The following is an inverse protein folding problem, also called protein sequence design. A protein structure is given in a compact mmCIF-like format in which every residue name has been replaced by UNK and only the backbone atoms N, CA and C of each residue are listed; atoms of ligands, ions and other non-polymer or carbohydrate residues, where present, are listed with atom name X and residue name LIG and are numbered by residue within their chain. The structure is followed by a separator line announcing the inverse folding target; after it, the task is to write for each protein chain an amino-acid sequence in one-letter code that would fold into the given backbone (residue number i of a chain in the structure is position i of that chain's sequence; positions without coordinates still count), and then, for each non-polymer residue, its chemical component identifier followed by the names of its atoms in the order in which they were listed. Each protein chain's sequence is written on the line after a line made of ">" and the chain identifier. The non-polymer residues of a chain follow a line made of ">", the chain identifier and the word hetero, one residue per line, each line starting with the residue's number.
data_IF_430659258298
#
_entry.id   IF_430659258298
#
_cell.length_a   1.000
_cell.length_b   1.000
_cell.length_c   1.000
_cell.angle_alpha   90.00
_cell.angle_beta   90.00
_cell.angle_gamma   90.00
#
_symmetry.space_group_name_H-M   'P 1'
#
loop_
_entity.id
_entity.type
_entity.pdbx_description
1 polymer ?
#
# COMPACT_ATOMS: atom_id res chain seq x y z
N UNK A 1 0.34 16.81 17.88
CA UNK A 1 -0.09 16.05 17.52
C UNK A 1 -0.53 15.95 15.73
N UNK A 2 0.18 15.19 15.01
CA UNK A 2 0.30 15.40 13.36
C UNK A 2 -1.40 14.80 13.03
N UNK A 3 -2.12 15.04 12.09
CA UNK A 3 -2.99 14.25 11.17
C UNK A 3 -2.80 13.42 10.66
N UNK A 4 -3.49 12.66 10.43
CA UNK A 4 -3.07 11.36 9.18
C UNK A 4 -3.53 11.90 7.88
N UNK A 5 -4.01 13.16 7.62
CA UNK A 5 -3.73 13.86 6.24
C UNK A 5 -2.19 14.69 6.09
N UNK A 6 -2.10 15.08 6.98
CA UNK A 6 -0.52 15.57 7.08
C UNK A 6 0.95 14.57 7.08
N UNK A 7 0.54 13.62 7.60
CA UNK A 7 1.38 12.21 7.44
C UNK A 7 1.28 12.09 5.91
N UNK A 8 0.50 12.34 5.52
CA UNK A 8 0.06 11.88 3.56
C UNK A 8 0.77 12.69 3.10
N UNK A 9 0.71 14.00 2.92
CA UNK A 9 1.30 15.08 2.77
C UNK A 9 3.03 14.78 2.86
N UNK A 10 3.28 14.37 3.96
CA UNK A 10 4.84 14.46 4.24
C UNK A 10 5.44 13.18 3.40
N UNK A 11 4.47 11.90 3.53
CA UNK A 11 5.02 11.12 2.41
C UNK A 11 4.92 11.04 0.97
N UNK A 12 4.08 11.79 0.87
CA UNK A 12 4.03 12.69 -0.61
C UNK A 12 5.09 12.90 -1.07
N UNK A 13 5.26 13.71 -0.46
CA UNK A 13 6.82 14.78 -0.65
C UNK A 13 8.15 14.37 -0.30
N UNK A 14 7.98 13.51 0.75
CA UNK A 14 9.44 12.09 0.95
C UNK A 14 9.38 11.54 -0.75
N UNK A 15 8.58 10.94 -0.97
CA UNK A 15 8.47 9.72 -2.01
C UNK A 15 8.65 10.56 -3.36
N UNK A 16 8.19 11.67 -3.74
CA UNK A 16 8.48 12.91 -4.73
C UNK A 16 10.14 13.52 -4.74
N UNK A 17 10.75 13.43 -3.60
CA UNK A 17 12.42 13.24 -3.49
C UNK A 17 13.57 12.34 -3.93
N UNK A 18 12.63 11.48 -4.29
CA UNK A 18 13.25 10.05 -4.63
C UNK A 18 13.15 9.84 -5.61
N UNK A 19 12.55 10.82 -6.45
CA UNK A 19 12.12 10.40 -7.89
C UNK A 19 13.67 10.99 -8.60
N UNK A 20 14.17 9.86 -9.30
CA UNK A 20 15.55 9.34 -10.15
C UNK A 20 16.91 9.48 -9.27
N UNK A 21 16.57 9.07 -7.98
CA UNK A 21 17.43 8.43 -6.84
C UNK A 21 17.54 6.87 -6.43
N UNK A 22 16.13 6.26 -6.81
CA UNK A 22 15.90 5.13 -6.80
C UNK A 22 15.64 4.78 -7.63
N UNK A 23 15.78 3.04 -7.95
CA UNK A 23 15.16 2.31 -9.06
C UNK A 23 13.29 2.32 -8.82
N UNK A 24 13.21 2.00 -10.42
CA UNK A 24 11.74 2.18 -10.24
C UNK A 24 11.01 1.29 -8.94
N UNK A 25 11.20 -0.29 -9.34
CA UNK A 25 10.70 -1.11 -8.72
C UNK A 25 10.89 -0.21 -6.68
N UNK A 26 12.04 0.38 -6.25
CA UNK A 26 11.64 0.78 -5.10
C UNK A 26 10.49 2.01 -4.81
N UNK A 27 10.70 2.81 -6.30
CA UNK A 27 9.86 3.84 -6.04
C UNK A 27 8.39 3.34 -5.78
N UNK A 28 8.39 2.18 -6.77
CA UNK A 28 6.55 1.37 -6.90
C UNK A 28 6.36 0.83 -5.28
N UNK A 29 7.27 0.04 -4.96
CA UNK A 29 6.98 -0.74 -3.83
C UNK A 29 6.56 0.56 -2.81
N UNK A 30 7.23 1.24 -2.45
CA UNK A 30 6.97 2.83 -1.23
C UNK A 30 5.44 3.27 -2.21
N UNK A 31 5.64 3.44 -3.10
CA UNK A 31 4.05 4.91 -3.14
C UNK A 31 3.12 3.62 -3.49
N UNK A 32 3.16 2.06 -3.58
CA UNK A 32 1.78 0.98 -3.53
C UNK A 32 1.43 0.94 -1.89
N UNK A 33 2.65 0.67 -1.20
CA UNK A 33 2.57 0.91 0.20
C UNK A 33 1.89 1.55 0.75
N UNK A 34 1.75 3.11 0.80
CA UNK A 34 1.40 4.23 1.10
C UNK A 34 0.18 4.41 0.41
N UNK A 35 -0.30 3.81 -0.97
CA UNK A 35 -1.88 3.60 -0.99
C UNK A 35 -2.56 3.09 -0.60
N UNK A 36 -1.94 1.81 -0.24
CA UNK A 36 -2.32 1.01 0.15
C UNK A 36 -2.96 1.52 1.78
N UNK A 37 -2.13 1.73 2.12
CA UNK A 37 -2.24 1.99 3.79
C UNK A 37 -3.31 3.56 3.91
N UNK A 38 -2.95 3.83 3.05
CA UNK A 38 -4.01 5.62 2.96
C UNK A 38 -5.56 4.72 2.51
N UNK A 39 -5.39 3.82 1.56
CA UNK A 39 -7.08 3.38 1.50
C UNK A 39 -7.56 2.62 2.35
N UNK A 40 -6.59 1.80 2.85
CA UNK A 40 -7.26 1.11 4.44
C UNK A 40 -7.41 1.83 5.47
N UNK A 41 -7.37 3.25 5.45
CA UNK A 41 -8.12 3.91 6.52
C UNK A 41 -9.35 4.50 6.22
N UNK A 42 -9.64 4.32 5.02
CA UNK A 42 -11.33 4.72 5.02
C UNK A 42 -12.15 4.44 5.71
N UNK A 43 -13.03 4.78 6.20
CA UNK A 43 -13.90 4.26 7.27
C UNK A 43 -14.84 2.91 6.58
N UNK A 44 -15.53 3.42 5.28
CA UNK A 44 -15.88 2.26 4.59
C UNK A 44 -15.49 2.24 3.20
N UNK A 45 -15.79 1.10 2.75
CA UNK A 45 -15.08 0.71 1.12
C UNK A 45 -16.12 -0.01 0.45
N UNK A 46 -16.20 0.59 -0.99
CA UNK A 46 -17.24 0.16 -1.82
C UNK A 46 -16.45 -0.55 -2.90
N UNK A 47 -17.16 -0.88 -3.65
CA UNK A 47 -16.20 -1.96 -5.01
C UNK A 47 -15.09 -0.97 -5.55
N UNK A 48 -15.16 -0.26 -5.67
CA UNK A 48 -13.92 0.65 -6.56
C UNK A 48 -12.67 0.94 -5.55
N UNK A 49 -13.01 1.19 -4.11
CA UNK A 49 -12.25 1.67 -3.05
C UNK A 49 -11.73 -0.07 -2.72
N UNK A 50 -12.12 -1.16 -2.91
CA UNK A 50 -11.58 -2.65 -2.56
C UNK A 50 -10.91 -2.75 -4.12
N UNK A 51 -11.20 -2.60 -5.15
CA UNK A 51 -10.59 -2.86 -6.19
C UNK A 51 -8.81 -2.04 -6.16
N UNK A 52 -8.89 -0.93 -5.92
CA UNK A 52 -8.00 -0.27 -5.73
C UNK A 52 -6.78 -0.53 -4.71
N UNK A 53 -7.50 -1.41 -3.79
CA UNK A 53 -6.41 -1.56 -2.28
C UNK A 53 -6.16 -2.86 -3.01
N UNK A 54 -6.32 -3.77 -3.43
CA UNK A 54 -6.00 -4.99 -4.49
C UNK A 54 -4.72 -4.53 -5.71
N UNK A 55 -5.23 -3.51 -6.47
CA UNK A 55 -4.31 -3.12 -6.90
C UNK A 55 -2.85 -2.84 -6.48
N UNK A 56 -3.18 -2.19 -5.30
CA UNK A 56 -1.99 -1.53 -4.91
C UNK A 56 -1.47 -2.73 -3.97
N UNK A 57 -1.84 -3.75 -3.49
CA UNK A 57 -1.46 -4.77 -2.77
C UNK A 57 -0.39 -5.54 -3.71
N UNK A 58 -1.23 -5.82 -5.27
CA UNK A 58 -0.58 -6.73 -6.21
C UNK A 58 0.76 -5.78 -6.62
N UNK A 59 0.78 -4.32 -6.69
CA UNK A 59 2.00 -3.72 -7.15
C UNK A 59 3.00 -4.04 -5.71
N UNK A 60 2.57 -4.01 -4.96
CA UNK A 60 3.44 -4.44 -3.93
C UNK A 60 4.37 -5.20 -3.65
N UNK A 61 3.32 -6.34 -4.17
CA UNK A 61 4.24 -7.96 -4.02
C UNK A 61 5.06 -8.13 -5.33
N UNK A 62 4.75 -7.02 -6.27
CA UNK A 62 5.27 -7.21 -7.53
C UNK A 62 6.84 -6.60 -7.59
N UNK A 63 6.78 -5.86 -6.16
CA UNK A 63 8.03 -4.97 -6.26
C UNK A 63 8.57 -5.06 -5.23
N UNK A 64 8.07 -5.46 -3.62
CA UNK A 64 8.57 -5.02 -2.40
C UNK A 64 10.00 -5.95 -2.37
N UNK A 65 10.20 -7.42 -3.18
CA UNK A 65 11.46 -8.04 -3.20
C UNK A 65 12.94 -6.93 -3.07
N UNK A 66 12.64 -6.17 -3.75
CA UNK A 66 13.68 -4.89 -3.35
C UNK A 66 14.02 -4.27 -2.34
N UNK A 67 13.21 -4.34 -1.47
CA UNK A 67 13.38 -3.76 -0.43
C UNK A 67 14.14 -4.39 0.44
N UNK A 68 13.99 -5.93 0.43
CA UNK A 68 14.56 -7.32 0.71
C UNK A 68 15.81 -7.21 0.40
N UNK A 69 15.90 -6.90 -0.14
CA UNK A 69 17.64 -6.91 -1.51
C UNK A 69 18.66 -5.78 -0.95
N UNK A 70 18.12 -4.41 -0.96
CA UNK A 70 18.33 -3.21 -0.04
C UNK A 70 18.28 -3.74 1.14
N UNK A 71 18.38 -4.55 1.78
CA UNK A 71 18.62 -4.96 3.43
C UNK A 71 17.50 -3.70 3.90
N UNK A 72 16.16 -3.26 3.82
CA UNK A 72 15.42 -2.03 4.25
C UNK A 72 14.64 -2.88 5.15
N UNK A 73 14.10 -4.21 4.65
CA UNK A 73 13.38 -5.02 5.82
C UNK A 73 13.27 -6.38 5.12
N UNK A 74 13.39 -7.34 6.58
CA UNK A 74 13.11 -8.89 6.37
C UNK A 74 11.93 -9.69 6.03
N UNK A 75 10.80 -9.00 5.88
CA UNK A 75 9.91 -9.25 5.90
C UNK A 75 8.81 -8.41 5.72
N UNK A 76 7.23 -8.47 4.96
CA UNK A 76 6.25 -8.12 5.27
C UNK A 76 4.84 -8.47 5.60
N UNK A 77 4.86 -9.46 6.56
CA UNK A 77 3.91 -9.92 7.48
C UNK A 77 3.36 -9.04 7.93
N UNK A 78 2.41 -8.10 7.61
CA UNK A 78 1.49 -7.29 8.00
C UNK A 78 0.15 -7.29 8.15
N UNK A 79 -0.19 -8.09 9.72
CA UNK A 79 -1.91 -8.11 9.40
C UNK A 79 -3.22 -7.79 9.14
N UNK A 80 -2.86 -6.37 8.35
CA UNK A 80 -3.80 -5.60 8.19
C UNK A 80 -4.00 -5.59 6.43
N UNK A 81 -2.86 -6.00 6.03
CA UNK A 81 -2.68 -6.93 4.35
C UNK A 81 -3.99 -7.83 4.44
N UNK A 82 -3.23 -8.92 5.65
CA UNK A 82 -3.71 -10.19 5.33
C UNK A 82 -5.54 -10.53 5.80
N UNK A 83 -5.74 -8.82 7.07
CA UNK A 83 -7.29 -9.06 6.75
C UNK A 83 -8.19 -8.91 6.07
N UNK A 84 -7.38 -7.35 4.96
CA UNK A 84 -8.31 -6.68 3.69
C UNK A 84 -8.42 -7.69 2.81
N UNK A 85 -6.96 -8.80 2.35
CA UNK A 85 -7.48 -9.72 1.61
C UNK A 85 -8.60 -10.36 1.83
N UNK A 86 -8.87 -10.66 2.70
CA UNK A 86 -9.48 -11.65 3.61
C UNK A 86 -11.47 -10.68 3.47
N UNK A 87 -11.11 -9.17 3.51
CA UNK A 87 -12.43 -8.83 3.49
C UNK A 87 -12.35 -8.68 1.66
N UNK A 88 -11.75 -8.60 1.04
CA UNK A 88 -12.47 -8.09 -0.60
C UNK A 88 -12.66 -9.87 -0.93
N UNK A 89 -12.10 -11.27 -0.52
CA UNK A 89 -13.03 -12.36 -0.50
C UNK A 89 -14.21 -12.70 0.33
N UNK A 90 -14.87 -11.67 1.66
CA UNK A 90 -15.90 -11.76 1.93
C UNK A 90 -17.07 -10.95 1.30
N UNK A 91 -16.30 -9.67 0.93
CA UNK A 91 -17.17 -9.18 -0.16
C UNK A 91 -17.82 -9.78 -1.16
N UNK A 92 -17.23 -10.03 -1.53
CA UNK A 92 -16.98 -11.14 -3.43
C UNK A 92 -18.10 -12.28 -3.32
N UNK A 93 -17.78 -13.23 -2.16
CA UNK A 93 -18.50 -14.11 -1.51
C UNK A 93 -20.24 -13.74 -1.22
N UNK A 94 -20.53 -12.72 -1.07
CA UNK A 94 -21.72 -12.17 -0.36
C UNK A 94 -22.29 -11.84 -1.30
N UNK A 95 -22.04 -11.26 -2.69
CA UNK A 95 -22.67 -10.36 -3.90
C UNK A 95 -24.00 -9.44 -3.52
N UNK A 96 -23.14 -8.60 -2.95
CA UNK A 96 -24.18 -7.42 -2.96
C UNK A 96 -23.41 -6.55 -3.77
#
# INVERSE_FOLDING_TARGET
>A
QISGKERKEMACVLLACLVGKVSKETMLAFRSLLDFIYLAQYPTHDEDTLAYLDKALDTFHANKDVLIQLGIRSDFNIPKFHSLLHYTELVQSRGM
#
